data_IF_735662654472
#
_entry.id   IF_735662654472
#
_cell.length_a   1.000
_cell.length_b   1.000
_cell.length_c   1.000
_cell.angle_alpha   90.00
_cell.angle_beta   90.00
_cell.angle_gamma   90.00
#
_symmetry.space_group_name_H-M   'P 1'
#
loop_
_entity.id
_entity.type
_entity.pdbx_description
1 polymer ?
#
# COMPACT_ATOMS: atom_id res chain seq x y z
N UNK A 1 48.24 51.02 45.19
CA UNK A 1 47.89 50.12 44.03
C UNK A 1 46.95 49.04 43.73
N UNK A 2 45.21 49.08 43.16
CA UNK A 2 44.43 48.24 43.62
C UNK A 2 44.03 48.50 42.35
N UNK A 3 44.73 46.68 41.67
CA UNK A 3 43.68 46.20 40.44
C UNK A 3 42.44 45.50 41.13
N UNK A 4 41.44 45.87 40.49
CA UNK A 4 40.09 45.71 40.66
C UNK A 4 39.55 44.14 39.01
N UNK A 5 40.02 43.01 39.94
CA UNK A 5 39.23 42.20 38.57
C UNK A 5 37.64 42.37 38.25
N UNK A 6 37.21 42.80 37.20
CA UNK A 6 36.36 42.81 36.53
C UNK A 6 35.71 41.37 36.33
N UNK A 7 34.60 40.73 37.18
CA UNK A 7 33.61 39.97 36.57
C UNK A 7 33.16 39.86 35.90
N UNK A 8 33.38 39.25 34.54
CA UNK A 8 32.46 39.13 33.50
C UNK A 8 31.28 37.91 33.25
N UNK A 9 30.29 38.23 33.96
CA UNK A 9 29.21 37.01 34.04
C UNK A 9 28.35 37.09 32.28
N UNK A 10 28.77 35.84 32.31
CA UNK A 10 28.43 35.99 30.64
C UNK A 10 26.80 34.87 30.58
N UNK A 11 25.93 35.26 30.56
CA UNK A 11 24.16 34.83 30.86
C UNK A 11 24.13 33.74 29.59
N UNK A 12 24.92 32.89 29.31
CA UNK A 12 24.12 31.77 28.68
C UNK A 12 23.05 31.17 28.43
N UNK A 13 22.05 32.17 27.68
CA UNK A 13 20.43 31.75 27.65
C UNK A 13 20.81 30.84 26.95
N UNK A 14 20.54 29.38 27.19
CA UNK A 14 20.29 28.23 26.87
C UNK A 14 18.64 28.43 26.74
N UNK A 15 18.43 28.04 25.04
CA UNK A 15 17.05 28.29 24.85
C UNK A 15 15.96 27.13 25.41
N UNK A 16 14.89 27.28 25.88
CA UNK A 16 14.12 26.70 26.68
C UNK A 16 13.20 25.88 25.75
N UNK A 17 13.08 24.76 25.13
CA UNK A 17 12.24 23.78 24.31
C UNK A 17 11.16 23.74 24.95
N UNK A 18 10.38 24.96 24.63
CA UNK A 18 8.57 25.48 24.76
C UNK A 18 8.16 24.16 24.42
N UNK A 19 8.34 23.11 24.54
CA UNK A 19 7.13 22.32 24.71
C UNK A 19 5.75 22.85 24.97
N UNK A 20 4.85 23.07 23.83
CA UNK A 20 3.12 23.81 24.38
C UNK A 20 2.32 22.37 25.00
N UNK A 21 1.88 22.42 26.09
CA UNK A 21 0.83 21.68 26.76
C UNK A 21 0.09 21.60 26.10
N UNK A 22 -0.73 21.52 24.77
CA UNK A 22 -1.70 21.47 24.12
C UNK A 22 -2.39 20.26 24.59
N UNK A 23 -1.90 19.45 24.82
CA UNK A 23 -2.97 17.95 25.16
C UNK A 23 -2.73 17.63 26.87
N UNK A 24 -4.00 17.96 26.91
CA UNK A 24 -3.82 17.14 28.85
C UNK A 24 -4.20 15.77 28.95
N UNK A 25 -4.74 14.89 27.95
CA UNK A 25 -4.58 13.71 27.61
C UNK A 25 -3.27 12.86 27.87
N UNK A 26 -3.08 11.29 28.73
CA UNK A 26 -2.02 10.61 28.97
C UNK A 26 -2.26 9.95 27.84
N UNK A 27 -4.07 9.36 26.68
CA UNK A 27 -3.61 8.37 26.21
C UNK A 27 -2.98 8.09 25.41
N UNK A 28 -2.78 6.62 24.66
CA UNK A 28 -2.07 6.39 23.42
C UNK A 28 -2.59 7.49 22.32
N UNK A 29 -4.10 7.21 21.93
CA UNK A 29 -4.05 8.73 20.88
C UNK A 29 -3.97 9.58 20.73
N UNK A 30 -3.73 10.42 22.19
CA UNK A 30 -3.92 11.61 22.54
C UNK A 30 -1.48 11.92 22.11
N UNK A 31 -1.33 10.95 22.76
CA UNK A 31 0.47 10.57 22.48
C UNK A 31 0.64 10.72 20.72
N UNK A 32 -0.06 9.79 20.13
CA UNK A 32 0.05 9.48 18.67
C UNK A 32 -0.27 11.29 18.06
N UNK A 33 -0.65 11.97 18.39
CA UNK A 33 -1.49 13.19 17.88
C UNK A 33 0.05 14.33 18.33
N UNK A 34 -0.03 13.92 19.46
CA UNK A 34 1.31 15.02 20.14
C UNK A 34 2.50 14.69 19.08
N UNK A 35 3.27 13.66 18.92
CA UNK A 35 4.49 13.38 18.38
C UNK A 35 4.21 13.15 17.15
N UNK A 36 3.01 13.50 16.05
CA UNK A 36 2.94 14.00 15.09
C UNK A 36 2.87 15.49 14.66
N UNK A 37 2.24 16.62 15.76
CA UNK A 37 2.97 17.86 15.38
C UNK A 37 4.10 18.56 15.70
N UNK A 38 4.71 17.40 16.84
CA UNK A 38 6.06 17.27 17.26
C UNK A 38 7.14 17.22 15.69
N UNK A 39 6.53 16.42 14.71
CA UNK A 39 7.64 16.02 13.48
C UNK A 39 8.15 14.68 13.95
N UNK A 40 7.55 13.92 14.73
CA UNK A 40 7.94 12.83 15.07
C UNK A 40 6.65 11.33 14.43
N UNK A 41 7.33 11.11 12.95
CA UNK A 41 5.71 10.60 12.28
C UNK A 41 6.16 8.87 13.17
N UNK A 42 7.31 8.68 13.28
CA UNK A 42 7.23 6.98 13.66
C UNK A 42 7.10 6.94 14.87
N UNK A 43 7.29 7.54 16.16
CA UNK A 43 6.71 7.56 17.42
C UNK A 43 5.41 7.70 17.39
N UNK A 44 5.03 8.71 16.55
CA UNK A 44 3.39 8.60 15.98
C UNK A 44 2.74 7.31 15.62
N UNK A 45 2.98 6.72 15.07
CA UNK A 45 2.75 5.06 14.59
C UNK A 45 3.08 3.75 15.57
N UNK A 46 3.89 4.15 16.47
CA UNK A 46 4.12 2.94 17.46
C UNK A 46 2.81 3.62 18.57
N UNK A 47 2.63 4.69 18.90
CA UNK A 47 1.67 5.00 19.74
C UNK A 47 0.09 5.17 19.12
N UNK A 48 0.03 4.59 18.05
CA UNK A 48 -1.23 4.65 17.02
C UNK A 48 -1.37 2.81 17.19
N UNK A 49 -0.44 2.32 17.33
CA UNK A 49 -0.11 0.97 17.18
C UNK A 49 -0.91 0.85 18.71
N UNK A 50 0.04 1.43 19.37
CA UNK A 50 -0.75 0.90 21.13
C UNK A 50 -1.94 1.62 21.13
N UNK A 51 -2.82 3.32 20.57
CA UNK A 51 -4.16 2.62 20.65
C UNK A 51 -5.31 1.58 19.87
N UNK A 52 -4.30 1.33 18.88
CA UNK A 52 -5.15 0.25 18.42
C UNK A 52 -5.36 -0.98 19.02
N UNK A 53 -4.25 -1.47 20.03
CA UNK A 53 -4.41 -2.21 21.04
C UNK A 53 -5.35 -2.73 21.93
N UNK A 54 -5.73 -1.18 22.62
CA UNK A 54 -6.79 -0.77 23.53
C UNK A 54 -8.42 -0.57 23.07
N UNK A 55 -9.04 -1.11 24.22
CA UNK A 55 -10.38 -1.05 23.56
C UNK A 55 -10.87 0.19 23.05
N UNK A 56 -11.82 0.16 21.99
CA UNK A 56 -12.05 1.36 21.21
C UNK A 56 -13.66 1.43 20.46
N UNK A 57 -14.17 2.45 20.53
CA UNK A 57 -15.03 2.93 19.94
C UNK A 57 -15.24 3.48 18.52
N UNK A 58 -16.37 3.30 17.42
CA UNK A 58 -16.11 3.64 16.74
C UNK A 58 -15.80 5.06 16.35
N UNK A 59 -16.05 6.08 17.08
CA UNK A 59 -15.08 7.23 16.79
C UNK A 59 -13.50 7.30 16.74
N UNK A 60 -13.15 6.80 18.30
CA UNK A 60 -11.46 6.46 17.97
C UNK A 60 -10.87 5.88 16.85
N UNK A 61 -11.69 4.41 16.13
CA UNK A 61 -11.11 3.80 15.13
C UNK A 61 -11.05 4.93 13.74
N UNK A 62 -12.22 5.52 13.81
CA UNK A 62 -12.36 6.77 12.86
C UNK A 62 -11.12 7.76 13.18
N UNK A 63 -10.67 8.39 13.55
CA UNK A 63 -9.66 9.45 14.22
C UNK A 63 -8.44 8.54 14.21
N UNK A 64 -7.93 7.50 14.31
CA UNK A 64 -7.00 6.48 14.32
C UNK A 64 -6.91 6.66 13.10
N UNK A 65 -8.01 5.87 12.01
CA UNK A 65 -7.15 5.77 10.76
C UNK A 65 -7.16 7.24 9.80
N UNK A 66 -7.84 8.63 10.01
CA UNK A 66 -7.31 9.86 9.52
C UNK A 66 -6.26 10.10 10.33
N UNK A 67 -5.62 10.25 11.49
CA UNK A 67 -4.51 10.35 11.92
C UNK A 67 -2.95 9.51 10.91
N UNK A 68 -3.47 8.36 11.20
CA UNK A 68 -2.98 7.62 9.71
C UNK A 68 -2.55 8.19 8.86
N UNK A 69 -3.85 8.67 8.28
CA UNK A 69 -3.65 9.77 6.86
C UNK A 69 -2.91 10.74 6.73
N UNK A 70 -2.84 11.37 7.67
CA UNK A 70 -1.97 12.38 7.96
C UNK A 70 -0.41 12.39 8.02
N UNK A 71 -0.16 10.98 8.79
CA UNK A 71 1.53 11.01 9.14
C UNK A 71 1.47 10.01 7.91
N UNK A 72 0.49 9.12 6.54
CA UNK A 72 1.10 8.64 5.52
C UNK A 72 1.66 10.05 4.49
N UNK A 73 0.97 11.30 4.06
CA UNK A 73 1.19 12.12 4.18
C UNK A 73 1.81 13.03 3.98
N UNK A 74 2.88 12.98 5.01
CA UNK A 74 3.97 13.77 5.38
C UNK A 74 5.23 13.23 4.10
N UNK A 75 5.43 11.78 4.10
CA UNK A 75 6.68 11.48 3.21
C UNK A 75 6.20 10.08 2.89
N UNK A 76 4.78 10.03 2.30
CA UNK A 76 4.20 8.83 1.96
C UNK A 76 4.29 7.50 2.46
N UNK A 77 4.37 8.03 4.22
CA UNK A 77 4.43 6.98 4.72
C UNK A 77 5.50 5.89 5.41
N UNK A 78 7.13 7.09 4.53
CA UNK A 78 8.43 6.21 4.57
C UNK A 78 8.77 6.10 6.19
N UNK A 79 8.27 7.48 6.50
CA UNK A 79 8.61 7.38 7.94
C UNK A 79 8.21 6.50 9.04
N UNK A 80 7.07 6.24 9.17
CA UNK A 80 5.87 5.50 9.78
C UNK A 80 6.64 4.24 10.57
N UNK A 81 7.94 3.83 10.16
CA UNK A 81 8.52 2.91 11.36
C UNK A 81 10.13 2.92 10.69
N UNK A 82 10.67 3.15 11.85
CA UNK A 82 12.21 2.81 12.11
C UNK A 82 12.53 1.81 12.23
N UNK A 83 11.44 0.24 12.09
CA UNK A 83 12.17 -0.68 11.76
C UNK A 83 12.53 -1.26 10.21
N UNK A 84 14.41 -1.52 10.01
CA UNK A 84 14.65 -2.03 8.81
C UNK A 84 14.23 -3.44 8.56
N UNK A 85 14.36 -3.86 7.38
CA UNK A 85 14.51 -5.13 6.98
C UNK A 85 16.21 -5.71 7.20
N UNK A 86 15.73 -6.63 8.11
CA UNK A 86 16.94 -7.55 7.90
C UNK A 86 17.70 -8.14 6.59
N UNK A 87 19.26 -8.44 6.85
CA UNK A 87 20.00 -8.89 5.50
C UNK A 87 19.61 -9.59 5.01
N UNK A 88 18.64 -10.48 5.20
CA UNK A 88 18.26 -11.86 4.75
C UNK A 88 17.27 -11.16 3.72
N UNK A 89 16.35 -10.26 4.22
CA UNK A 89 14.88 -9.77 3.39
C UNK A 89 15.06 -9.12 2.75
N UNK A 90 14.76 -8.91 1.23
CA UNK A 90 15.23 -7.58 0.73
C UNK A 90 14.07 -6.82 0.36
N UNK A 91 13.03 -7.16 0.16
CA UNK A 91 11.34 -6.38 0.01
C UNK A 91 10.24 -7.55 1.06
N UNK A 92 9.21 -6.78 1.44
CA UNK A 92 7.79 -6.66 1.43
C UNK A 92 6.77 -6.12 0.79
N UNK A 93 5.65 -6.56 -0.02
CA UNK A 93 4.52 -5.43 -0.25
C UNK A 93 3.45 -6.24 0.21
N UNK A 94 2.66 -5.42 0.75
CA UNK A 94 1.37 -5.70 0.69
C UNK A 94 0.71 -5.43 -0.38
N UNK A 95 -0.19 -6.18 -0.53
CA UNK A 95 -1.38 -5.82 -1.59
C UNK A 95 -2.58 -5.99 -1.77
N UNK A 96 -3.54 -4.80 -2.17
CA UNK A 96 -4.79 -5.47 -2.28
C UNK A 96 -5.79 -4.56 -2.82
N UNK A 97 -6.33 -5.65 -3.73
CA UNK A 97 -6.85 -5.20 -5.19
C UNK A 97 -8.85 -5.46 -5.12
N UNK A 98 -8.89 -4.47 -5.82
CA UNK A 98 -10.77 -4.58 -5.95
C UNK A 98 -10.44 -4.71 -7.55
N UNK A 99 -11.38 -5.78 -7.67
CA UNK A 99 -11.56 -6.63 -9.62
C UNK A 99 -12.80 -6.71 -9.53
N UNK A 100 -13.49 -5.59 -10.41
CA UNK A 100 -14.42 -5.48 -11.64
C UNK A 100 -14.47 -5.94 -12.66
N UNK A 101 -15.08 -7.11 -12.94
CA UNK A 101 -15.38 -7.70 -14.23
C UNK A 101 -16.87 -7.17 -14.55
N UNK A 102 -17.35 -7.82 -15.88
CA UNK A 102 -18.68 -7.25 -16.34
C UNK A 102 -19.85 -8.06 -15.06
N UNK A 103 -19.63 -9.32 -14.91
CA UNK A 103 -20.70 -10.09 -13.91
C UNK A 103 -20.35 -9.86 -12.39
N UNK A 104 -18.90 -9.04 -11.68
CA UNK A 104 -18.83 -8.84 -10.44
C UNK A 104 -17.86 -8.18 -9.71
N UNK A 105 -17.95 -8.05 -9.09
CA UNK A 105 -16.79 -7.20 -8.09
C UNK A 105 -16.59 -8.13 -6.95
N UNK A 106 -15.32 -8.27 -7.32
CA UNK A 106 -14.37 -9.09 -5.92
C UNK A 106 -13.24 -8.42 -5.51
N UNK A 107 -12.64 -9.01 -4.32
CA UNK A 107 -11.53 -8.53 -3.70
C UNK A 107 -9.89 -9.80 -3.77
N UNK A 108 -8.89 -9.51 -3.83
CA UNK A 108 -7.80 -10.19 -3.60
C UNK A 108 -6.71 -9.28 -2.76
N UNK A 109 -6.25 -10.70 -1.72
CA UNK A 109 -4.91 -10.27 -1.15
C UNK A 109 -3.83 -10.91 -1.52
N UNK A 110 -3.06 -10.06 -1.29
CA UNK A 110 -1.40 -10.63 -1.93
C UNK A 110 -0.31 -10.06 -0.84
N UNK A 111 0.72 -11.01 -0.32
CA UNK A 111 2.03 -10.29 0.58
C UNK A 111 2.96 -10.95 0.20
N UNK A 112 3.75 -10.48 -0.87
CA UNK A 112 4.76 -11.23 -1.57
C UNK A 112 6.43 -9.99 -1.36
N UNK A 113 7.46 -10.54 -1.91
CA UNK A 113 8.41 -9.77 -1.88
C UNK A 113 10.08 -11.17 -2.20
N UNK A 114 11.06 -10.53 -1.46
CA UNK A 114 12.08 -11.32 -2.09
C UNK A 114 12.82 -11.32 -0.91
N UNK A 115 13.58 -12.37 -0.75
CA UNK A 115 14.54 -12.95 0.37
C UNK A 115 15.49 -13.45 -0.19
N UNK A 116 17.26 -13.51 0.64
CA UNK A 116 18.45 -13.83 0.18
C UNK A 116 18.21 -15.31 0.44
N UNK A 117 17.73 -15.98 1.84
CA UNK A 117 17.77 -16.77 2.50
C UNK A 117 16.36 -17.77 2.10
N UNK A 118 15.61 -17.21 1.56
CA UNK A 118 14.46 -18.21 1.03
C UNK A 118 13.32 -17.81 2.61
N UNK A 119 12.08 -17.80 1.99
CA UNK A 119 11.05 -17.62 3.50
C UNK A 119 10.28 -19.34 3.58
N UNK A 120 10.64 -19.49 4.41
CA UNK A 120 9.64 -20.68 4.89
C UNK A 120 8.24 -20.87 5.48
N UNK A 121 8.26 -19.61 6.24
CA UNK A 121 6.87 -19.33 6.83
C UNK A 121 6.00 -18.31 6.70
N UNK A 122 4.98 -17.73 6.12
CA UNK A 122 4.04 -16.58 6.01
C UNK A 122 2.89 -16.28 7.61
N UNK A 123 2.99 -15.34 7.98
CA UNK A 123 1.72 -15.78 9.17
C UNK A 123 1.30 -13.58 9.09
N UNK A 124 0.21 -13.97 8.79
CA UNK A 124 -0.80 -12.75 9.00
C UNK A 124 -1.82 -12.94 9.61
N UNK A 125 -2.02 -12.39 10.81
CA UNK A 125 -2.91 -12.11 11.62
C UNK A 125 -3.41 -10.60 11.77
N UNK A 126 -4.95 -10.49 12.63
CA UNK A 126 -5.43 -9.53 12.93
C UNK A 126 -5.82 -9.54 14.43
N UNK A 127 -4.91 -8.25 14.74
CA UNK A 127 -5.25 -8.05 16.15
C UNK A 127 -6.69 -8.23 16.89
N UNK A 128 -7.13 -8.74 18.13
CA UNK A 128 -6.25 -9.28 19.05
C UNK A 128 -5.66 -10.88 18.69
N UNK A 129 -6.86 -11.64 17.75
CA UNK A 129 -6.61 -12.98 18.24
C UNK A 129 -7.49 -13.76 17.04
N UNK A 130 -6.81 -13.19 15.87
CA UNK A 130 -7.10 -14.15 14.84
C UNK A 130 -6.70 -14.06 13.44
N UNK A 131 -5.78 -15.23 13.73
CA UNK A 131 -4.72 -15.97 12.44
C UNK A 131 -5.73 -15.47 10.66
N UNK A 132 -5.34 -14.93 10.15
CA UNK A 132 -5.95 -14.63 9.22
C UNK A 132 -5.32 -15.74 7.86
N UNK A 133 -3.83 -15.77 8.09
CA UNK A 133 -3.23 -16.78 6.87
C UNK A 133 -2.25 -17.47 7.87
N UNK A 134 -1.82 -18.38 7.68
CA UNK A 134 -0.50 -19.07 7.80
C UNK A 134 -0.28 -20.00 7.12
N UNK A 135 1.08 -20.14 6.21
CA UNK A 135 1.49 -21.13 5.08
C UNK A 135 2.77 -20.95 5.35
N UNK A 136 3.23 -22.35 5.44
CA UNK A 136 4.16 -22.91 5.11
C UNK A 136 4.38 -23.05 3.36
N UNK A 137 5.70 -22.30 2.80
CA UNK A 137 5.79 -21.74 1.25
C UNK A 137 7.34 -22.94 1.09
N UNK A 138 6.38 -23.36 -0.29
CA UNK A 138 7.51 -24.29 -0.97
C UNK A 138 8.79 -23.82 -1.29
N UNK A 139 9.89 -24.68 -1.72
CA UNK A 139 11.20 -24.31 -1.71
C UNK A 139 11.70 -23.51 -2.71
N UNK A 140 10.92 -24.01 -3.74
CA UNK A 140 10.72 -23.02 -5.28
C UNK A 140 10.53 -21.87 -4.98
N UNK A 141 9.97 -21.71 -4.29
CA UNK A 141 9.40 -20.01 -3.99
C UNK A 141 9.93 -19.37 -2.66
N UNK A 142 10.51 -19.91 -2.35
CA UNK A 142 11.19 -19.47 -1.32
C UNK A 142 11.86 -18.12 -0.97
N UNK A 143 12.36 -17.67 -2.75
CA UNK A 143 13.42 -16.91 -2.64
C UNK A 143 12.32 -15.24 -2.92
N UNK A 144 11.45 -15.99 -4.12
CA UNK A 144 10.54 -14.73 -4.56
C UNK A 144 9.07 -15.08 -3.51
N UNK A 145 8.93 -14.91 -2.53
CA UNK A 145 7.68 -15.13 -1.85
C UNK A 145 6.46 -14.66 -2.57
N UNK A 146 5.11 -15.62 -2.47
CA UNK A 146 3.96 -14.70 -2.93
C UNK A 146 3.01 -15.57 -2.28
N UNK A 147 2.42 -14.77 -1.05
CA UNK A 147 1.00 -15.61 -0.72
C UNK A 147 -0.28 -14.75 -1.20
N UNK A 148 -1.06 -15.74 -2.00
CA UNK A 148 -2.27 -14.96 -2.18
C UNK A 148 -3.62 -15.25 -2.02
N UNK A 149 -4.89 -14.54 -1.90
CA UNK A 149 -5.90 -14.82 -1.33
C UNK A 149 -6.70 -14.22 -2.32
N UNK A 150 -7.52 -15.39 -3.09
CA UNK A 150 -8.49 -14.86 -4.09
C UNK A 150 -9.80 -14.47 -4.02
N UNK A 151 -10.62 -13.80 -4.57
CA UNK A 151 -12.06 -14.40 -5.01
C UNK A 151 -13.14 -13.96 -3.38
N UNK A 152 -12.26 -12.48 -2.36
CA UNK A 152 -12.58 -12.24 -1.55
C UNK A 152 -13.84 -11.91 -1.60
N UNK A 153 -14.93 -12.34 -0.82
CA UNK A 153 -16.26 -11.44 -1.03
C UNK A 153 -16.84 -9.69 -0.70
N UNK A 154 -15.10 -9.62 0.64
CA UNK A 154 -15.14 -7.90 0.66
C UNK A 154 -13.68 -7.86 0.54
N UNK A 155 -13.28 -6.64 1.00
CA UNK A 155 -12.27 -6.44 1.06
C UNK A 155 -11.43 -6.48 2.39
N UNK A 156 -9.96 -6.55 2.81
CA UNK A 156 -9.28 -7.05 4.02
C UNK A 156 -9.84 -5.45 5.26
N UNK A 157 -10.37 -6.21 5.87
CA UNK A 157 -11.36 -5.09 6.93
C UNK A 157 -9.97 -4.04 7.30
N UNK A 158 -10.50 -2.58 7.85
CA UNK A 158 -9.54 -2.07 8.70
C UNK A 158 -9.19 -2.46 9.74
N UNK A 159 -7.54 -2.52 10.49
CA UNK A 159 -7.60 -2.84 11.49
C UNK A 159 -6.05 -2.76 11.67
N UNK A 160 -5.57 -3.34 12.79
CA UNK A 160 -4.16 -3.76 12.95
C UNK A 160 -4.12 -5.15 13.02
N UNK A 161 -3.03 -5.40 12.47
CA UNK A 161 -2.26 -7.01 11.99
C UNK A 161 -0.72 -6.99 12.27
N UNK A 162 -0.31 -7.97 12.77
CA UNK A 162 0.83 -8.88 12.72
C UNK A 162 1.05 -9.27 11.46
N UNK A 163 2.27 -8.78 10.51
CA UNK A 163 2.99 -9.79 9.52
C UNK A 163 4.57 -10.66 10.46
N UNK A 164 4.01 -11.91 10.32
CA UNK A 164 5.14 -12.29 10.94
C UNK A 164 6.05 -13.19 9.70
N UNK A 165 7.24 -13.27 8.82
CA UNK A 165 7.93 -13.79 8.23
C UNK A 165 9.50 -14.90 8.88
N UNK A 166 9.44 -16.18 8.72
CA UNK A 166 10.14 -16.87 9.41
C UNK A 166 11.13 -17.54 8.14
N UNK A 167 12.70 -17.42 7.86
CA UNK A 167 13.25 -18.09 7.19
C UNK A 167 13.40 -19.22 6.97
N UNK A 168 14.09 -19.81 5.90
CA UNK A 168 14.46 -21.31 5.97
C UNK A 168 15.51 -21.88 6.70
N UNK A 169 16.17 -20.40 7.57
CA UNK A 169 17.52 -20.61 8.57
C UNK A 169 16.71 -20.61 10.15
N UNK A 170 15.53 -20.45 10.14
CA UNK A 170 14.72 -20.03 11.41
C UNK A 170 14.83 -18.77 11.93
N UNK A 171 15.38 -17.60 10.98
CA UNK A 171 15.60 -16.03 11.47
C UNK A 171 14.02 -15.96 11.67
N UNK A 172 13.24 -14.82 12.21
CA UNK A 172 12.24 -14.49 12.30
C UNK A 172 12.26 -12.93 12.17
N UNK A 173 11.19 -12.47 11.36
CA UNK A 173 11.28 -10.66 11.36
C UNK A 173 9.79 -10.71 11.32
N UNK A 174 9.32 -9.62 12.19
CA UNK A 174 7.81 -9.30 12.25
C UNK A 174 7.40 -7.55 12.55
N UNK A 175 6.74 -7.26 12.41
CA UNK A 175 5.96 -6.09 12.30
C UNK A 175 4.55 -5.65 12.53
N UNK A 176 4.06 -4.72 12.74
CA UNK A 176 2.80 -4.31 12.62
C UNK A 176 2.56 -3.29 11.99
N UNK A 177 1.24 -3.52 11.15
CA UNK A 177 0.58 -3.22 9.92
C UNK A 177 -0.75 -2.58 10.36
N UNK A 178 -1.17 -1.17 10.19
CA UNK A 178 -1.95 -0.65 10.10
C UNK A 178 -2.53 -0.98 9.17
N UNK A 179 -3.50 -1.90 8.22
CA UNK A 179 -4.70 -1.35 7.43
C UNK A 179 -5.62 -0.39 7.49
N UNK A 180 -5.89 0.85 6.69
CA UNK A 180 -6.62 1.41 6.47
C UNK A 180 -7.90 0.97 5.71
N UNK A 181 -9.37 2.08 5.97
CA UNK A 181 -10.15 1.74 4.81
C UNK A 181 -9.71 2.14 3.06
N UNK A 182 -9.95 1.34 2.84
CA UNK A 182 -9.30 1.66 0.99
C UNK A 182 -10.58 3.00 0.59
N UNK A 183 -9.53 4.25 0.53
CA UNK A 183 -9.68 5.39 -0.18
C UNK A 183 -9.01 5.99 -1.46
N UNK A 184 -9.41 5.30 -2.32
CA UNK A 184 -8.37 5.71 -3.70
C UNK A 184 -8.51 6.74 -4.14
N UNK A 185 -7.53 7.32 -4.21
CA UNK A 185 -7.20 8.55 -4.79
C UNK A 185 -7.59 9.13 -6.01
N UNK A 186 -8.09 8.11 -7.21
CA UNK A 186 -8.41 8.01 -8.31
C UNK A 186 -9.62 7.00 -8.80
N UNK A 187 -10.57 6.84 -9.61
CA UNK A 187 -11.28 5.59 -10.03
C UNK A 187 -11.35 5.66 -11.27
N UNK A 188 -10.96 4.21 -11.39
CA UNK A 188 -11.02 3.60 -12.81
C UNK A 188 -12.44 2.53 -13.49
N UNK A 189 -12.90 3.23 -14.55
CA UNK A 189 -14.25 2.40 -14.97
C UNK A 189 -13.82 1.93 -16.49
N UNK A 190 -14.46 1.55 -17.25
CA UNK A 190 -15.20 1.38 -18.55
C UNK A 190 -16.11 2.39 -18.85
N UNK A 191 -15.45 2.78 -19.76
CA UNK A 191 -16.31 3.61 -20.55
C UNK A 191 -16.76 2.78 -21.81
N UNK A 192 -16.06 2.04 -22.63
CA UNK A 192 -16.83 0.95 -23.55
C UNK A 192 -15.74 -0.43 -23.83
N UNK A 193 -15.81 -1.05 -24.69
CA UNK A 193 -14.96 -2.34 -24.78
C UNK A 193 -13.57 -2.14 -24.94
N UNK A 194 -13.02 -1.21 -25.46
CA UNK A 194 -11.33 -1.37 -25.23
C UNK A 194 -10.98 0.17 -24.83
N UNK A 195 -11.85 1.28 -24.05
CA UNK A 195 -11.21 2.38 -23.58
C UNK A 195 -11.99 2.54 -21.95
N UNK A 196 -11.38 3.43 -21.08
CA UNK A 196 -11.90 3.48 -19.72
C UNK A 196 -11.91 4.84 -19.79
N UNK A 197 -12.07 5.34 -18.31
CA UNK A 197 -12.06 6.44 -17.74
C UNK A 197 -11.43 7.06 -16.45
N UNK A 198 -10.31 7.01 -16.17
CA UNK A 198 -9.94 7.19 -14.69
C UNK A 198 -10.25 9.39 -14.25
N UNK A 199 -11.15 8.89 -12.93
CA UNK A 199 -11.35 10.26 -12.47
C UNK A 199 -10.05 10.90 -11.80
N UNK A 200 -10.64 12.39 -11.86
CA UNK A 200 -9.46 13.11 -11.46
C UNK A 200 -9.22 12.96 -10.01
N UNK A 201 -8.22 13.19 -9.33
CA UNK A 201 -7.53 12.79 -8.42
C UNK A 201 -8.51 14.06 -7.06
N UNK A 202 -8.48 12.94 -6.30
CA UNK A 202 -9.41 13.88 -4.91
C UNK A 202 -7.98 14.77 -4.31
N UNK A 203 -7.22 14.69 -3.77
CA UNK A 203 -6.16 15.36 -3.66
C UNK A 203 -4.57 15.66 -4.59
N UNK A 204 -4.49 17.31 -5.14
CA UNK A 204 -3.27 17.60 -5.91
C UNK A 204 -2.20 17.85 -5.41
N UNK A 205 -2.13 17.90 -4.03
CA UNK A 205 -0.72 17.93 -3.36
C UNK A 205 -0.03 16.78 -2.52
N UNK A 206 -0.28 15.62 -3.33
CA UNK A 206 0.07 14.43 -2.98
C UNK A 206 2.05 14.14 -2.76
N UNK A 207 2.50 13.94 -1.46
CA UNK A 207 3.93 13.53 -1.34
C UNK A 207 3.94 12.56 -2.14
N UNK A 208 2.69 11.54 -2.35
CA UNK A 208 3.35 9.86 -2.57
C UNK A 208 3.42 9.83 -4.32
N UNK A 209 3.99 9.05 -4.92
CA UNK A 209 4.02 8.77 -6.19
C UNK A 209 2.48 8.78 -6.63
N UNK A 210 2.46 9.65 -8.23
CA UNK A 210 1.44 9.26 -8.84
C UNK A 210 0.71 7.53 -8.90
N UNK A 211 -0.19 7.25 -8.94
CA UNK A 211 -0.78 5.95 -9.54
C UNK A 211 -0.15 5.87 -11.00
N UNK A 212 0.02 4.65 -11.28
CA UNK A 212 -0.04 4.37 -12.66
C UNK A 212 -0.86 3.32 -13.14
N UNK A 213 -0.54 2.87 -14.48
CA UNK A 213 -1.18 1.90 -15.19
C UNK A 213 -0.83 0.75 -15.91
N UNK A 214 -1.24 -0.41 -15.34
CA UNK A 214 -1.13 -1.40 -15.88
C UNK A 214 -2.21 -2.32 -17.00
N UNK A 215 -1.80 -2.37 -18.00
CA UNK A 215 -2.87 -2.61 -18.82
C UNK A 215 -1.73 -4.47 -19.50
N UNK A 216 -3.24 -5.53 -19.20
CA UNK A 216 -2.24 -6.80 -19.51
C UNK A 216 -3.56 -7.41 -20.40
N UNK A 217 -3.12 -8.22 -21.59
CA UNK A 217 -3.75 -9.12 -22.43
C UNK A 217 -3.68 -10.53 -22.46
N UNK A 218 -4.91 -10.84 -22.17
CA UNK A 218 -4.46 -12.62 -22.36
C UNK A 218 -5.43 -13.25 -23.17
N UNK A 219 -4.92 -14.36 -23.98
CA UNK A 219 -5.72 -15.03 -24.78
C UNK A 219 -6.60 -15.81 -24.35
N UNK A 220 -7.90 -15.74 -24.31
CA UNK A 220 -8.77 -16.98 -23.70
C UNK A 220 -9.18 -18.36 -23.94
N UNK A 221 -8.40 -18.57 -24.87
CA UNK A 221 -8.20 -20.01 -25.43
C UNK A 221 -7.14 -20.67 -25.40
N UNK A 222 -6.20 -19.93 -24.40
CA UNK A 222 -4.90 -20.59 -23.91
C UNK A 222 -5.16 -20.67 -22.56
N UNK A 223 -4.38 -22.38 -21.78
CA UNK A 223 -4.53 -22.42 -20.77
C UNK A 223 -2.86 -21.59 -20.04
N UNK A 224 -1.86 -20.64 -20.56
CA UNK A 224 -1.13 -19.98 -20.48
C UNK A 224 -1.91 -18.28 -19.84
N UNK A 225 -1.13 -18.51 -18.48
CA UNK A 225 -1.50 -17.38 -17.55
C UNK A 225 -0.72 -16.54 -17.52
N UNK A 226 0.25 -16.38 -18.64
CA UNK A 226 1.09 -15.28 -18.66
C UNK A 226 0.19 -13.74 -19.90
N UNK A 227 0.33 -12.96 -19.57
CA UNK A 227 -0.13 -11.87 -20.89
C UNK A 227 0.65 -11.92 -22.20
N UNK A 228 0.12 -12.41 -23.55
CA UNK A 228 0.97 -12.09 -24.63
C UNK A 228 1.15 -10.36 -25.12
N UNK A 229 0.25 -9.94 -24.32
CA UNK A 229 1.11 -8.00 -23.85
C UNK A 229 0.63 -7.49 -22.54
N UNK A 230 1.78 -6.77 -22.32
CA UNK A 230 1.76 -5.62 -20.98
C UNK A 230 2.21 -4.22 -21.44
N UNK A 231 1.73 -3.61 -20.89
CA UNK A 231 2.24 -2.38 -20.47
C UNK A 231 2.00 -1.54 -19.33
N UNK A 232 3.04 -0.96 -18.95
CA UNK A 232 2.89 -0.24 -17.50
C UNK A 232 3.01 1.31 -17.70
N UNK A 233 2.41 2.31 -17.28
CA UNK A 233 2.96 3.49 -17.98
C UNK A 233 2.82 4.53 -16.18
N UNK A 234 3.33 5.62 -16.28
CA UNK A 234 3.51 6.56 -15.01
C UNK A 234 2.99 7.55 -15.04
N UNK A 235 3.27 7.64 -16.79
CA UNK A 235 2.74 9.37 -17.03
C UNK A 235 2.01 9.21 -18.04
N UNK A 236 1.00 10.36 -18.96
CA UNK A 236 -0.48 10.71 -19.74
C UNK A 236 -0.78 9.27 -19.54
N UNK A 237 -1.17 8.89 -18.87
CA UNK A 237 -2.19 7.52 -18.65
C UNK A 237 -3.17 7.54 -19.56
N UNK A 238 -3.10 6.60 -20.46
CA UNK A 238 -3.87 6.47 -21.54
C UNK A 238 -5.28 5.92 -21.06
N UNK A 239 -6.54 6.49 -22.06
CA UNK A 239 -7.76 5.89 -21.80
C UNK A 239 -8.07 5.36 -22.62
N UNK A 240 -7.86 4.23 -23.45
CA UNK A 240 -7.94 3.21 -24.82
C UNK A 240 -6.54 2.01 -24.48
N UNK A 241 -7.08 1.01 -24.79
CA UNK A 241 -5.91 0.04 -25.30
C UNK A 241 -5.84 0.75 -26.84
N UNK A 242 -4.00 0.45 -26.75
CA UNK A 242 -3.78 0.89 -28.42
C UNK A 242 -3.70 -0.31 -29.19
N UNK A 243 -3.62 0.16 -30.67
CA UNK A 243 -3.59 -1.13 -32.12
C UNK A 243 -2.26 -1.63 -31.90
N UNK A 244 -3.13 -3.32 -31.46
CA UNK A 244 -2.15 -4.26 -30.99
C UNK A 244 -2.18 -5.34 -32.34
N UNK A 245 -0.65 -5.73 -33.13
CA UNK A 245 -0.60 -6.82 -33.66
C UNK A 245 -0.81 -7.57 -32.93
N UNK A 246 -1.67 -8.47 -33.28
CA UNK A 246 -2.17 -9.90 -32.32
C UNK A 246 -3.68 -10.44 -33.77
N UNK A 247 -3.24 -11.56 -32.83
CA UNK A 247 -4.24 -12.63 -33.81
C UNK A 247 -5.72 -12.79 -34.06
N UNK A 248 -6.73 -13.05 -35.52
CA UNK A 248 -7.98 -12.64 -34.70
C UNK A 248 -8.45 -13.60 -33.83
N UNK A 249 -9.25 -13.52 -32.72
CA UNK A 249 -10.00 -14.19 -31.82
C UNK A 249 -10.40 -12.82 -30.67
N UNK A 250 -10.25 -14.07 -29.36
CA UNK A 250 -11.21 -13.42 -27.89
C UNK A 250 -10.01 -13.27 -27.39
N UNK A 251 -10.26 -12.19 -26.59
CA UNK A 251 -8.75 -11.95 -25.55
C UNK A 251 -9.69 -11.58 -24.18
N UNK A 252 -8.99 -11.66 -23.37
CA UNK A 252 -9.24 -10.78 -21.83
C UNK A 252 -8.14 -9.80 -21.55
N UNK A 253 -8.94 -8.63 -21.46
CA UNK A 253 -8.71 -7.55 -21.33
C UNK A 253 -8.29 -7.14 -20.06
N UNK A 254 -7.22 -6.83 -19.21
CA UNK A 254 -7.38 -6.17 -18.01
C UNK A 254 -6.91 -4.55 -17.55
N UNK A 255 -6.95 -3.82 -17.42
CA UNK A 255 -6.49 -2.95 -17.06
C UNK A 255 -6.49 -2.32 -15.52
N UNK A 256 -5.71 -2.01 -14.89
CA UNK A 256 -5.28 -1.70 -13.56
C UNK A 256 -4.68 -0.60 -12.89
N UNK A 257 -5.44 0.54 -12.27
CA UNK A 257 -4.74 1.41 -11.45
C UNK A 257 -3.88 1.24 -10.08
N UNK A 258 -2.97 1.91 -10.31
CA UNK A 258 -1.80 1.00 -8.96
C UNK A 258 -1.38 1.99 -8.41
N UNK A 259 -1.82 2.41 -6.74
CA UNK A 259 -1.40 3.28 -5.99
C UNK A 259 -0.40 3.04 -4.74
N UNK A 260 0.92 3.82 -5.21
CA UNK A 260 1.81 3.29 -3.82
C UNK A 260 2.23 3.84 -2.68
N UNK A 261 2.09 3.62 -1.34
CA UNK A 261 2.57 3.81 -0.19
C UNK A 261 3.62 3.12 0.74
N UNK A 262 3.80 3.45 1.70
CA UNK A 262 4.89 2.79 2.54
C UNK A 262 4.32 2.82 4.08
N UNK A 263 4.56 2.05 4.67
CA UNK A 263 4.49 2.11 6.12
C UNK A 263 5.85 1.40 6.88
N UNK A 264 6.82 2.33 6.85
CA UNK A 264 8.18 1.85 6.73
C UNK A 264 8.64 1.26 5.84
N UNK A 265 9.69 0.29 6.02
CA UNK A 265 10.35 -0.87 5.13
C UNK A 265 9.08 -1.87 3.99
N UNK A 266 7.92 -1.84 4.61
CA UNK A 266 7.08 -2.39 3.87
C UNK A 266 5.89 -1.42 2.50
N UNK A 267 5.92 -1.80 1.63
CA UNK A 267 5.26 -0.92 0.56
C UNK A 267 3.72 -1.96 0.49
N UNK A 268 3.14 -0.76 0.54
CA UNK A 268 1.27 -0.84 0.05
C UNK A 268 1.00 -0.93 -1.36
N UNK A 269 0.39 -1.28 -1.93
CA UNK A 269 -0.68 -1.21 -3.16
C UNK A 269 -1.66 -1.73 -3.12
N UNK A 270 -2.43 -0.14 -3.56
CA UNK A 270 -3.44 -0.22 -3.34
C UNK A 270 -4.22 -0.59 -4.85
N UNK A 271 -5.03 -1.35 -5.74
CA UNK A 271 -4.97 -1.73 -7.03
C UNK A 271 -6.69 -1.89 -7.46
N UNK A 272 -6.74 -1.02 -8.51
CA UNK A 272 -8.11 -1.06 -8.86
C UNK A 272 -8.15 -1.68 -9.93
N UNK A 273 -8.67 -3.13 -10.47
CA UNK A 273 -8.43 -3.66 -11.81
C UNK A 273 -10.38 -3.73 -12.02
N UNK A 274 -10.16 -3.43 -13.58
CA UNK A 274 -11.48 -3.45 -14.66
C UNK A 274 -10.71 -4.81 -15.35
N UNK A 275 -11.42 -5.76 -15.38
CA UNK A 275 -11.37 -6.84 -16.55
C UNK A 275 -12.30 -6.90 -17.49
N UNK A 276 -12.31 -6.79 -18.85
CA UNK A 276 -13.33 -8.10 -19.61
C UNK A 276 -12.89 -8.80 -20.73
N UNK A 277 -13.75 -9.34 -21.53
CA UNK A 277 -13.60 -10.21 -23.22
C UNK A 277 -13.58 -8.93 -23.66
N UNK A 278 -12.86 -8.97 -24.92
CA UNK A 278 -12.92 -8.12 -26.35
C UNK A 278 -12.45 -9.11 -27.31
N UNK A 279 -12.62 -8.43 -28.77
CA UNK A 279 -12.58 -9.41 -29.78
C UNK A 279 -11.42 -8.38 -30.70
N UNK A 280 -10.42 -9.06 -30.68
CA UNK A 280 -9.06 -8.54 -31.80
C UNK A 280 -9.36 -9.70 -33.16
N UNK A 281 -9.11 -8.94 -34.10
CA UNK A 281 -8.55 -7.38 -34.38
C UNK A 281 -9.77 -6.64 -35.00
N UNK A 282 -10.27 -5.33 -34.37
CA UNK A 282 -11.86 -5.09 -34.37
C UNK A 282 -12.00 -4.71 -36.04
N UNK A 283 -12.43 -5.22 -36.64
CA UNK A 283 -12.68 -4.72 -38.11
C UNK A 283 -13.66 -3.68 -38.08
N UNK A 284 -12.90 -2.57 -38.37
CA UNK A 284 -13.36 -0.79 -38.13
C UNK A 284 -14.31 -1.23 -39.54
N UNK A 285 -15.37 -1.08 -39.46
CA UNK A 285 -16.62 -1.27 -40.53
C UNK A 285 -16.44 0.02 -41.48
N UNK A 286 -15.48 1.13 -40.67
CA UNK A 286 -15.78 2.39 -41.52
C UNK A 286 -14.21 2.47 -42.62
N UNK A 287 -13.76 1.39 -42.53
CA UNK A 287 -12.35 1.22 -43.15
C UNK A 287 -12.66 0.32 -44.40
N UNK A 288 -14.16 -0.44 -44.13
CA UNK A 288 -14.62 -0.91 -45.13
C UNK A 288 -15.82 -0.40 -46.49
N UNK A 289 -15.96 0.51 -45.91
CA UNK A 289 -16.59 1.73 -47.28
C UNK A 289 -15.42 1.85 -48.54
N UNK A 290 -15.89 1.61 -49.48
CA UNK A 290 -15.12 1.68 -50.59
C UNK A 290 -15.19 3.26 -50.93
#
# INVERSE_FOLDING_TARGET
>A
MIYRLACFFLFLTTPLSVTAAWFSGSDALTSAHQRLLEGDTAASFDAMVEAWQQVKNDTEDRHLAELLSLAINEDCGRSLSTLSLPSWLQSVVVRRETIQTPNRVYYQFSLYGSSKQGIGNVSFSAWPDRSLVQVDLPKDKANDFKLEIEGLSRAVKSGLYKLELTSLSSEVWSSWIIVSQPEPTQKISWKDSRSWRISPPTDLKGTCPRPFLSMNLYRQDSDDLAPIWSEEKDKNLPTSLPVLDVTDGQYWLTVALIERRWQGAILFEEVQRIGRAIDLPDIDLRTLSP
#
